data_IF_142532533422
#
_entry.id   IF_142532533422
#
_cell.length_a   1.000
_cell.length_b   1.000
_cell.length_c   1.000
_cell.angle_alpha   90.00
_cell.angle_beta   90.00
_cell.angle_gamma   90.00
#
_symmetry.space_group_name_H-M   'P 1'
#
loop_
_entity.id
_entity.type
_entity.pdbx_description
1 polymer ?
#
# COMPACT_ATOMS: atom_id res chain seq x y z
N UNK A 1 -4.40 -14.16 -2.73
CA UNK A 1 -5.32 -12.90 -2.74
C UNK A 1 -5.17 -12.72 -1.04
N UNK A 2 -5.08 -11.41 -1.26
CA UNK A 2 -4.68 -10.84 -0.03
C UNK A 2 -6.27 -11.18 0.80
N UNK A 3 -5.73 -11.17 2.66
CA UNK A 3 -6.72 -11.75 3.14
C UNK A 3 -7.75 -10.61 3.30
N UNK A 4 -7.91 -9.24 3.06
CA UNK A 4 -9.04 -8.31 3.22
C UNK A 4 -10.03 -8.66 1.58
N UNK A 5 -9.14 -9.01 0.54
CA UNK A 5 -10.48 -9.19 -0.50
C UNK A 5 -10.69 -10.14 -0.71
N UNK A 6 -10.47 -11.02 0.03
CA UNK A 6 -10.77 -13.11 0.57
C UNK A 6 -12.37 -12.89 1.56
N UNK A 7 -11.88 -11.96 2.01
CA UNK A 7 -13.06 -11.96 3.21
C UNK A 7 -14.47 -11.11 2.72
N UNK A 8 -14.08 -9.85 1.86
CA UNK A 8 -15.29 -8.89 1.27
C UNK A 8 -15.97 -9.87 0.02
N UNK A 9 -15.01 -10.35 -0.58
CA UNK A 9 -15.78 -11.54 -1.54
C UNK A 9 -16.83 -12.53 -1.01
N UNK A 10 -16.05 -13.18 0.03
CA UNK A 10 -17.00 -14.01 0.79
C UNK A 10 -18.48 -13.56 1.78
N UNK A 11 -18.59 -12.38 1.91
CA UNK A 11 -19.46 -11.49 2.43
C UNK A 11 -20.71 -11.81 1.12
N UNK A 12 -19.94 -10.51 0.06
CA UNK A 12 -20.94 -10.30 -0.86
C UNK A 12 -21.25 -11.64 -1.30
N UNK A 13 -21.16 -12.36 -1.60
CA UNK A 13 -21.40 -13.91 -2.74
C UNK A 13 -22.15 -14.53 -1.82
N UNK A 14 -22.44 -14.27 -0.16
CA UNK A 14 -23.28 -14.99 0.31
C UNK A 14 -24.60 -14.37 0.42
N UNK A 15 -24.60 -13.48 0.36
CA UNK A 15 -25.98 -12.23 0.82
C UNK A 15 -26.59 -11.88 -0.87
N UNK A 16 -28.56 -11.86 -0.72
CA UNK A 16 -28.69 -11.69 -2.02
C UNK A 16 -28.83 -10.48 -2.76
N UNK A 17 -28.13 -9.39 -1.71
CA UNK A 17 -28.45 -8.04 -1.80
C UNK A 17 -27.29 -7.71 -1.23
N UNK A 18 -26.05 -6.32 -1.74
CA UNK A 18 -25.01 -5.55 -1.34
C UNK A 18 -25.97 -4.85 -0.01
N UNK A 19 -25.22 -4.79 1.16
CA UNK A 19 -25.65 -3.98 2.15
C UNK A 19 -24.68 -2.67 1.98
N UNK A 20 -25.35 -1.44 1.29
CA UNK A 20 -23.77 -0.55 1.27
C UNK A 20 -22.93 0.16 2.58
N UNK A 21 -23.93 0.00 3.65
CA UNK A 21 -23.31 0.57 4.96
C UNK A 21 -22.21 -0.25 5.31
N UNK A 22 -22.66 -1.45 4.89
CA UNK A 22 -21.62 -2.92 5.59
C UNK A 22 -20.35 -2.81 4.67
N UNK A 23 -20.86 -2.68 3.60
CA UNK A 23 -19.56 -2.58 2.50
C UNK A 23 -18.74 -0.98 2.85
N UNK A 24 -19.17 0.16 3.00
CA UNK A 24 -18.56 0.94 3.39
C UNK A 24 -17.91 0.94 4.83
N UNK A 25 -18.00 0.04 5.35
CA UNK A 25 -17.52 0.01 6.79
C UNK A 25 -16.51 -0.87 6.70
N UNK A 26 -16.97 -1.83 5.94
CA UNK A 26 -15.51 -3.13 5.52
C UNK A 26 -14.21 -2.52 4.57
N UNK A 27 -14.77 -1.44 3.89
CA UNK A 27 -13.68 -0.78 3.03
C UNK A 27 -12.87 0.06 4.44
N UNK A 28 -13.26 1.07 4.84
CA UNK A 28 -12.82 1.66 6.02
C UNK A 28 -11.71 0.95 7.06
N UNK A 29 -12.66 -0.44 7.71
CA UNK A 29 -11.61 -1.14 8.38
C UNK A 29 -10.97 -1.84 7.45
N UNK A 30 -10.48 -1.81 6.50
CA UNK A 30 -9.56 -2.14 5.11
C UNK A 30 -8.53 -0.80 5.57
N UNK A 31 -8.57 -0.56 5.85
CA UNK A 31 -7.86 1.19 5.76
C UNK A 31 -7.41 1.73 4.66
N UNK A 32 -8.62 2.00 3.91
CA UNK A 32 -8.76 2.59 2.68
C UNK A 32 -9.66 3.91 3.08
N UNK A 33 -9.73 4.57 4.21
CA UNK A 33 -10.50 5.89 5.06
C UNK A 33 -11.70 6.02 4.04
N UNK A 34 -12.21 6.91 4.91
CA UNK A 34 -13.67 7.33 4.47
C UNK A 34 -13.95 8.03 2.73
N UNK A 35 -13.25 9.03 2.58
CA UNK A 35 -13.25 9.58 1.52
C UNK A 35 -13.64 8.73 0.10
N UNK A 36 -12.56 7.58 0.39
CA UNK A 36 -11.68 6.85 -1.20
C UNK A 36 -12.98 5.54 -0.74
N UNK A 37 -13.30 5.28 0.52
CA UNK A 37 -14.64 4.38 0.70
C UNK A 37 -16.08 4.48 -0.10
N UNK A 38 -16.28 6.21 0.38
CA UNK A 38 -17.64 6.80 -0.43
C UNK A 38 -17.86 6.38 -1.81
N UNK A 39 -16.36 6.95 -2.31
CA UNK A 39 -15.94 7.33 -4.01
C UNK A 39 -16.28 5.70 -4.38
N UNK A 40 -16.08 5.01 -3.70
CA UNK A 40 -15.90 3.52 -4.23
C UNK A 40 -17.71 2.74 -4.35
N UNK A 41 -18.33 3.38 -2.96
CA UNK A 41 -19.79 2.85 -2.71
C UNK A 41 -20.41 3.82 -3.97
N UNK A 42 -20.09 5.19 -3.88
CA UNK A 42 -20.73 6.08 -5.09
C UNK A 42 -20.95 5.40 -6.31
N UNK A 43 -19.65 5.04 -7.28
CA UNK A 43 -19.24 4.31 -8.49
C UNK A 43 -20.15 3.17 -8.58
N UNK A 44 -20.06 2.07 -7.65
CA UNK A 44 -20.64 0.70 -7.66
C UNK A 44 -22.13 0.89 -7.59
N UNK A 45 -22.69 1.92 -6.81
CA UNK A 45 -24.27 2.49 -6.97
C UNK A 45 -24.82 2.84 -8.34
N UNK A 46 -23.53 3.63 -8.95
CA UNK A 46 -23.88 4.23 -10.13
C UNK A 46 -24.21 3.16 -11.16
N UNK A 47 -23.96 2.05 -11.04
CA UNK A 47 -23.85 1.23 -12.51
C UNK A 47 -25.25 0.61 -12.46
N UNK A 48 -26.09 1.10 -11.77
CA UNK A 48 -27.60 0.87 -12.26
C UNK A 48 -28.24 -0.78 -12.27
N UNK A 49 -27.46 -1.43 -11.89
CA UNK A 49 -27.80 -2.99 -12.25
C UNK A 49 -26.84 -3.69 -10.84
N UNK A 50 -27.50 -4.81 -10.83
CA UNK A 50 -26.89 -6.08 -9.81
C UNK A 50 -25.39 -6.08 -9.90
N UNK A 51 -24.99 -5.63 -8.60
CA UNK A 51 -23.30 -5.10 -8.34
C UNK A 51 -22.71 -7.26 -7.73
N UNK A 52 -21.84 -7.62 -8.35
CA UNK A 52 -21.04 -8.46 -8.00
C UNK A 52 -20.11 -8.42 -7.24
N UNK A 53 -19.38 -9.34 -7.06
CA UNK A 53 -17.94 -9.29 -6.39
C UNK A 53 -17.04 -8.93 -6.83
N UNK A 54 -16.80 -9.44 -7.99
CA UNK A 54 -15.62 -8.87 -9.07
C UNK A 54 -15.89 -7.08 -9.50
N UNK A 55 -17.27 -6.71 -9.32
CA UNK A 55 -17.21 -5.28 -9.70
C UNK A 55 -16.68 -4.72 -8.55
N UNK A 56 -17.08 -4.76 -7.10
CA UNK A 56 -16.14 -4.15 -5.60
C UNK A 56 -15.21 -4.41 -5.93
N UNK A 57 -14.12 -5.74 -5.82
CA UNK A 57 -12.91 -6.06 -6.40
C UNK A 57 -11.93 -4.84 -7.22
N UNK A 58 -12.41 -4.64 -8.59
CA UNK A 58 -12.56 -4.26 -9.94
C UNK A 58 -12.31 -2.70 -9.35
N UNK A 59 -13.49 -2.32 -9.17
CA UNK A 59 -13.85 -0.77 -8.85
C UNK A 59 -12.78 -0.37 -7.56
N UNK A 60 -12.91 -1.01 -6.63
CA UNK A 60 -11.54 -0.94 -5.40
C UNK A 60 -10.19 -1.08 -5.90
N UNK A 61 -9.86 -2.00 -6.91
CA UNK A 61 -8.41 -1.99 -7.38
C UNK A 61 -8.19 -0.84 -8.63
N UNK A 62 -9.00 -0.39 -9.39
CA UNK A 62 -8.77 0.84 -10.16
C UNK A 62 -8.54 2.38 -9.14
N UNK A 63 -9.65 2.29 -8.37
CA UNK A 63 -9.45 3.47 -7.94
C UNK A 63 -7.95 3.70 -6.66
N UNK A 64 -7.74 2.78 -6.03
CA UNK A 64 -6.57 2.41 -5.46
C UNK A 64 -5.38 2.54 -6.25
N UNK A 65 -5.28 1.83 -7.62
CA UNK A 65 -4.18 2.23 -8.28
C UNK A 65 -4.01 3.90 -9.06
N UNK A 66 -5.08 4.47 -9.27
CA UNK A 66 -5.37 5.80 -9.42
C UNK A 66 -4.47 6.73 -8.56
N UNK A 67 -4.54 6.28 -6.80
CA UNK A 67 -3.82 6.85 -6.52
C UNK A 67 -1.95 6.85 -6.41
N UNK A 68 -1.94 6.07 -6.88
CA UNK A 68 -0.52 5.76 -7.19
C UNK A 68 0.07 5.99 -8.20
N UNK A 69 1.66 6.95 -8.79
CA UNK A 69 1.95 7.46 -10.09
C UNK A 69 2.48 5.60 -10.47
N UNK A 70 2.00 6.10 -11.53
CA UNK A 70 2.34 4.97 -12.72
C UNK A 70 4.02 4.47 -12.75
N UNK A 71 4.94 5.36 -12.40
CA UNK A 71 5.90 5.22 -12.28
C UNK A 71 6.75 5.68 -11.30
N UNK A 72 7.29 4.07 -10.90
CA UNK A 72 8.02 4.43 -9.73
C UNK A 72 9.60 4.48 -9.71
N UNK A 73 10.34 4.99 -9.91
CA UNK A 73 11.70 5.62 -10.31
C UNK A 73 12.34 4.87 -9.30
N UNK A 74 13.15 3.59 -9.81
CA UNK A 74 14.20 3.00 -8.99
C UNK A 74 15.42 4.05 -8.39
N UNK A 75 15.98 3.55 -7.07
CA UNK A 75 16.85 4.44 -6.81
C UNK A 75 17.96 4.26 -8.00
N UNK A 76 18.18 5.61 -8.03
CA UNK A 76 19.34 5.44 -9.01
C UNK A 76 21.24 6.37 -8.65
N UNK A 77 21.68 5.03 -9.12
CA UNK A 77 23.30 5.44 -8.80
C UNK A 77 23.51 6.71 -8.98
N UNK A 78 24.62 7.50 -8.45
CA UNK A 78 25.23 8.82 -8.49
C UNK A 78 25.90 8.48 -10.05
N UNK A 79 26.25 9.64 -11.06
CA UNK A 79 26.90 9.75 -12.05
C UNK A 79 28.33 9.68 -11.88
N UNK A 80 28.68 11.13 -10.46
CA UNK A 80 29.50 11.53 -10.45
C UNK A 80 30.96 11.38 -9.40
N UNK A 81 30.64 9.69 -9.49
CA UNK A 81 32.09 8.57 -8.63
C UNK A 81 32.04 9.04 -7.42
N UNK A 82 30.93 9.76 -6.80
CA UNK A 82 30.46 9.49 -5.28
C UNK A 82 29.44 8.55 -4.63
N UNK A 83 29.98 8.70 -3.74
CA UNK A 83 28.84 7.83 -2.91
C UNK A 83 27.90 8.08 -2.61
N UNK A 84 26.34 7.30 -2.88
CA UNK A 84 25.42 8.09 -2.35
C UNK A 84 25.03 8.09 -0.56
N UNK A 85 24.31 9.02 -0.68
CA UNK A 85 24.04 9.00 0.62
C UNK A 85 22.69 9.06 1.20
N UNK A 86 22.04 8.02 1.56
CA UNK A 86 20.68 7.92 2.09
C UNK A 86 20.45 8.16 3.81
N UNK A 87 20.38 9.27 4.20
CA UNK A 87 19.43 9.47 5.05
C UNK A 87 18.27 9.07 5.74
N UNK A 88 18.39 7.82 6.87
CA UNK A 88 16.82 7.41 7.05
C UNK A 88 16.43 8.09 8.14
N UNK A 89 15.17 8.97 7.96
CA UNK A 89 14.36 9.30 9.06
C UNK A 89 12.91 8.95 9.55
N UNK A 90 12.65 9.06 10.78
CA UNK A 90 11.12 8.45 11.22
C UNK A 90 11.29 8.53 12.92
N UNK A 91 9.92 8.72 12.86
CA UNK A 91 9.76 7.93 15.10
C UNK A 91 10.21 6.84 15.35
N UNK A 92 10.34 6.65 16.58
CA UNK A 92 10.40 6.07 17.52
C UNK A 92 9.67 4.26 17.36
N UNK A 93 10.02 3.04 16.67
CA UNK A 93 9.58 1.90 16.77
C UNK A 93 8.43 1.83 15.57
N UNK A 94 9.18 3.00 14.44
CA UNK A 94 8.92 2.63 13.06
C UNK A 94 9.36 1.66 12.31
N UNK A 95 10.61 0.82 12.55
CA UNK A 95 11.42 -0.01 11.88
C UNK A 95 12.73 0.11 11.70
N UNK A 96 12.72 1.79 11.91
CA UNK A 96 14.16 2.70 10.56
C UNK A 96 15.17 1.45 10.69
N UNK A 97 16.07 1.04 11.77
CA UNK A 97 16.86 0.32 11.90
C UNK A 97 16.85 -0.66 11.32
N UNK A 98 15.32 -1.34 10.91
CA UNK A 98 15.02 -2.82 10.03
C UNK A 98 15.32 -2.18 8.88
N UNK A 99 14.30 -1.65 8.50
CA UNK A 99 14.58 -1.36 6.80
C UNK A 99 15.90 -0.40 6.68
N UNK A 100 17.01 0.22 7.45
CA UNK A 100 18.02 -0.02 7.01
C UNK A 100 18.83 -1.13 6.65
N UNK A 101 18.90 -1.99 7.11
CA UNK A 101 19.43 -3.54 7.21
C UNK A 101 19.06 -4.20 6.01
N UNK A 102 17.66 -3.91 5.64
CA UNK A 102 17.02 -4.48 4.75
C UNK A 102 17.24 -3.85 3.06
N UNK A 103 17.52 -2.37 3.16
CA UNK A 103 17.71 -1.49 2.17
C UNK A 103 19.01 -2.19 1.60
N UNK A 104 20.02 -2.25 2.63
CA UNK A 104 21.47 -2.33 2.35
C UNK A 104 21.41 -3.89 1.52
N UNK A 105 20.99 -4.88 2.27
CA UNK A 105 21.13 -6.42 2.06
C UNK A 105 20.46 -5.87 0.13
N UNK A 106 19.30 -5.05 0.59
CA UNK A 106 18.85 -5.09 -1.60
C UNK A 106 19.56 -4.52 -2.36
N UNK A 107 20.33 -3.67 -1.81
CA UNK A 107 21.32 -3.18 -2.57
C UNK A 107 22.84 -3.45 -2.77
N UNK A 108 23.26 -4.20 -2.02
CA UNK A 108 24.32 -5.04 -1.69
C UNK A 108 23.80 -6.21 -3.24
N UNK A 109 22.62 -6.90 -3.35
CA UNK A 109 22.36 -7.94 -3.73
C UNK A 109 22.45 -7.79 -5.67
N UNK A 110 22.27 -6.33 -5.35
CA UNK A 110 22.11 -5.33 -6.95
C UNK A 110 23.69 -4.76 -6.73
N UNK A 111 24.57 -4.97 -6.39
CA UNK A 111 26.11 -4.98 -6.56
C UNK A 111 26.69 -3.96 -6.66
N UNK A 112 25.91 -3.03 -5.40
CA UNK A 112 26.70 -1.78 -4.43
C UNK A 112 27.72 -2.36 -3.44
N UNK A 113 28.61 -1.70 -3.10
CA UNK A 113 29.62 -1.60 -1.94
C UNK A 113 28.23 -0.62 -0.96
N UNK A 114 28.47 -0.95 0.14
CA UNK A 114 27.60 -0.56 1.28
C UNK A 114 28.47 0.05 2.45
N UNK A 115 28.34 1.03 2.89
CA UNK A 115 28.70 1.16 4.03
C UNK A 115 27.30 1.68 5.30
N UNK A 116 27.44 1.38 6.00
CA UNK A 116 26.66 1.30 7.62
C UNK A 116 26.97 2.41 8.35
N UNK A 117 26.43 3.39 8.69
CA UNK A 117 26.43 4.39 9.70
C UNK A 117 25.45 4.43 10.85
N UNK A 118 25.95 4.01 12.35
CA UNK A 118 24.88 4.07 13.47
C UNK A 118 24.66 4.78 14.25
N UNK A 119 23.96 6.38 13.50
CA UNK A 119 23.86 7.30 13.88
C UNK A 119 22.46 7.39 14.55
N UNK A 120 21.90 6.68 15.18
CA UNK A 120 20.84 6.78 15.92
C UNK A 120 21.42 6.22 17.03
N UNK A 121 22.22 7.50 18.34
CA UNK A 121 22.75 7.03 19.12
C UNK A 121 22.09 7.60 20.56
N UNK A 122 20.82 7.53 20.51
CA UNK A 122 19.90 8.34 21.78
C UNK A 122 19.32 7.12 22.45
N UNK A 123 19.64 5.92 22.13
CA UNK A 123 19.15 4.44 22.23
C UNK A 123 20.43 3.73 22.83
N UNK A 124 20.87 2.77 23.84
CA UNK A 124 21.66 1.72 23.77
C UNK A 124 20.96 0.72 23.78
#
# INVERSE_FOLDING_TARGET
MAGFFKKLINKITNTAEIDWDDLEAELITGDLGVNLSLEIVSELQDLGRKVSAEDVVETTRTKLSALFPEDSPALQPRTDDKPAVLLLVGVNGTGKTTSTAKLGHLLQSQGYSILLAAADTFRA
#
